data_IF_989327687229
#
_entry.id   IF_989327687229
#
_cell.length_a   1.000
_cell.length_b   1.000
_cell.length_c   1.000
_cell.angle_alpha   90.00
_cell.angle_beta   90.00
_cell.angle_gamma   90.00
#
_symmetry.space_group_name_H-M   'P 1'
#
loop_
_entity.id
_entity.type
_entity.pdbx_description
1 polymer ?
#
# COMPACT_ATOMS: atom_id res chain seq x y z
N UNK A 1 -14.89 19.68 -24.51
CA UNK A 1 -15.54 21.15 -24.61
C UNK A 1 -14.03 21.47 -24.74
N UNK A 2 -14.27 23.11 -24.70
CA UNK A 2 -12.98 23.88 -24.52
C UNK A 2 -13.37 24.93 -23.45
N UNK A 3 -12.07 24.43 -22.26
CA UNK A 3 -12.04 25.16 -20.96
C UNK A 3 -10.65 25.80 -20.61
N UNK A 4 -11.53 27.17 -20.13
CA UNK A 4 -10.03 27.94 -19.35
C UNK A 4 -9.63 28.00 -18.60
N UNK A 5 -8.53 28.00 -17.70
CA UNK A 5 -7.76 27.53 -16.63
C UNK A 5 -6.77 29.00 -16.48
N UNK A 6 -7.32 29.04 -14.80
CA UNK A 6 -6.34 30.31 -15.02
C UNK A 6 -5.24 29.74 -14.15
N UNK A 7 -3.74 29.65 -14.78
CA UNK A 7 -2.25 29.10 -13.89
C UNK A 7 -1.53 29.75 -13.07
N UNK A 8 -0.73 29.76 -12.60
CA UNK A 8 0.33 30.42 -12.06
C UNK A 8 1.55 30.61 -13.33
N UNK A 9 2.15 31.60 -13.45
CA UNK A 9 3.20 31.85 -14.95
C UNK A 9 3.79 30.66 -14.25
N UNK A 10 4.37 30.45 -13.22
CA UNK A 10 5.69 29.38 -12.74
C UNK A 10 5.25 28.06 -12.76
N UNK A 11 4.07 27.75 -13.11
CA UNK A 11 3.44 26.59 -13.31
C UNK A 11 3.56 26.15 -14.76
N UNK A 12 3.07 27.14 -15.43
CA UNK A 12 2.96 27.29 -17.11
C UNK A 12 4.07 27.16 -17.67
N UNK A 13 5.00 27.63 -16.71
CA UNK A 13 6.72 27.15 -17.86
C UNK A 13 7.14 26.21 -17.43
N UNK A 14 6.93 25.63 -16.19
CA UNK A 14 6.98 24.26 -15.35
C UNK A 14 6.68 22.90 -16.72
N UNK A 15 4.90 23.29 -16.79
CA UNK A 15 3.93 22.78 -17.68
C UNK A 15 4.66 22.18 -19.18
N UNK A 16 4.69 23.92 -20.23
CA UNK A 16 5.71 23.78 -20.85
C UNK A 16 7.19 22.88 -20.79
N UNK A 17 7.78 23.01 -20.36
CA UNK A 17 8.92 22.36 -19.82
C UNK A 17 8.86 20.87 -20.42
N UNK A 18 8.42 20.08 -19.59
CA UNK A 18 8.07 18.96 -19.85
C UNK A 18 7.09 18.56 -20.76
N UNK A 19 5.90 19.22 -21.48
CA UNK A 19 5.47 19.12 -22.45
C UNK A 19 6.72 18.41 -23.70
N UNK A 20 8.06 19.62 -24.01
CA UNK A 20 8.87 19.47 -24.45
C UNK A 20 9.62 17.99 -24.40
N UNK A 21 9.94 17.64 -22.91
CA UNK A 21 11.03 16.62 -22.85
C UNK A 21 9.97 15.36 -23.03
N UNK A 22 9.07 15.06 -22.76
CA UNK A 22 7.92 14.30 -23.29
C UNK A 22 7.94 14.03 -24.78
N UNK A 23 8.01 15.34 -25.62
CA UNK A 23 7.88 14.97 -26.92
C UNK A 23 6.11 15.58 -27.19
N UNK A 24 5.40 16.01 -26.29
CA UNK A 24 4.17 16.28 -26.43
C UNK A 24 4.08 17.30 -26.69
N UNK A 25 2.39 17.63 -26.80
CA UNK A 25 1.74 18.80 -26.76
C UNK A 25 1.85 19.45 -24.92
N UNK A 26 1.55 20.73 -25.15
CA UNK A 26 0.83 21.34 -23.47
C UNK A 26 -0.16 20.52 -23.61
N UNK A 27 -1.04 20.22 -24.46
CA UNK A 27 -3.14 20.24 -24.43
C UNK A 27 -2.86 18.47 -23.96
N UNK A 28 -1.79 17.70 -24.47
CA UNK A 28 -1.88 16.33 -24.29
C UNK A 28 -1.51 16.42 -22.95
N UNK A 29 -0.46 16.58 -22.34
CA UNK A 29 0.39 16.81 -20.77
C UNK A 29 -0.61 17.05 -19.96
N UNK A 30 -1.86 18.30 -20.37
CA UNK A 30 -2.80 18.52 -19.31
C UNK A 30 -3.73 17.10 -18.89
N UNK A 31 -4.33 16.75 -20.54
CA UNK A 31 -5.27 15.63 -20.81
C UNK A 31 -4.84 14.13 -19.92
N UNK A 32 -3.58 13.74 -19.94
CA UNK A 32 -3.00 12.84 -19.41
C UNK A 32 -3.07 13.02 -18.25
N UNK A 33 -2.49 13.92 -17.41
CA UNK A 33 -2.36 14.42 -15.89
C UNK A 33 -3.89 14.41 -15.46
N UNK A 34 -4.94 15.32 -16.08
CA UNK A 34 -6.36 14.56 -15.61
C UNK A 34 -6.64 13.49 -15.59
N UNK A 35 -6.38 12.54 -16.42
CA UNK A 35 -6.57 10.97 -16.56
C UNK A 35 -6.26 10.38 -15.81
N UNK A 36 -4.96 10.71 -15.10
CA UNK A 36 -4.14 10.17 -14.25
C UNK A 36 -4.90 10.65 -12.66
N UNK A 37 -4.80 12.04 -12.38
CA UNK A 37 -5.52 12.04 -11.43
C UNK A 37 -7.30 11.62 -10.93
N UNK A 38 -8.15 11.73 -12.23
CA UNK A 38 -9.38 11.00 -11.93
C UNK A 38 -9.72 10.05 -12.48
N UNK A 39 -8.49 8.80 -12.73
CA UNK A 39 -8.31 7.28 -12.23
C UNK A 39 -9.00 7.04 -11.05
N UNK A 40 -10.41 6.31 -10.49
CA UNK A 40 -11.08 5.50 -9.84
C UNK A 40 -9.72 5.16 -9.46
N UNK A 41 -9.16 5.30 -8.30
CA UNK A 41 -7.64 4.35 -7.40
C UNK A 41 -8.76 2.89 -6.99
N UNK A 42 -8.24 2.27 -7.56
CA UNK A 42 -8.85 0.63 -7.47
C UNK A 42 -8.30 0.38 -6.20
N UNK A 43 -10.10 0.21 -5.55
CA UNK A 43 -10.26 0.05 -4.21
C UNK A 43 -9.38 -1.18 -3.67
N UNK A 44 -8.47 -0.77 -2.87
CA UNK A 44 -7.31 -1.64 -2.67
C UNK A 44 -7.81 -3.19 -2.34
N UNK A 45 -7.83 -4.27 -3.53
CA UNK A 45 -8.50 -4.97 -3.25
C UNK A 45 -8.10 -5.91 -2.58
N UNK A 46 -9.01 -5.89 -1.69
CA UNK A 46 -8.69 -6.83 -0.59
C UNK A 46 -7.99 -8.36 -0.59
N UNK A 47 -6.79 -8.42 -1.06
CA UNK A 47 -6.51 -10.03 -1.64
C UNK A 47 -6.17 -10.91 -0.29
N UNK A 48 -7.49 -11.41 -0.26
CA UNK A 48 -7.23 -12.40 0.89
C UNK A 48 -6.20 -13.55 0.40
N UNK A 49 -4.75 -13.59 1.20
CA UNK A 49 -4.15 -15.05 0.97
C UNK A 49 -4.45 -15.80 1.09
N UNK A 50 -4.90 -17.28 0.56
CA UNK A 50 -5.68 -18.36 0.79
C UNK A 50 -4.50 -19.42 0.77
N UNK A 51 -3.39 -18.71 0.43
CA UNK A 51 -2.29 -19.90 0.64
C UNK A 51 -0.72 -19.24 1.10
N UNK A 52 -0.10 -19.89 2.02
CA UNK A 52 0.92 -19.84 3.03
C UNK A 52 1.85 -19.52 1.83
N UNK A 53 2.42 -18.36 2.14
CA UNK A 53 3.71 -17.54 1.50
C UNK A 53 4.53 -18.26 1.66
N UNK A 54 5.14 -19.15 2.89
CA UNK A 54 6.39 -19.97 2.66
C UNK A 54 5.59 -21.66 2.76
N UNK A 55 6.56 -22.71 1.81
CA UNK A 55 6.27 -23.78 2.30
C UNK A 55 6.24 -24.07 4.04
N UNK A 56 4.97 -24.40 4.03
CA UNK A 56 4.59 -24.91 5.36
C UNK A 56 5.10 -26.70 5.63
N UNK A 57 5.49 -27.04 6.39
CA UNK A 57 5.16 -28.52 7.24
C UNK A 57 3.97 -28.42 6.77
N UNK A 58 3.65 -30.26 7.02
CA UNK A 58 2.55 -30.88 6.68
C UNK A 58 1.36 -30.97 7.56
N UNK A 59 2.66 -30.63 9.08
CA UNK A 59 1.88 -30.50 10.51
C UNK A 59 1.72 -29.12 10.90
N UNK A 60 1.68 -28.42 9.79
CA UNK A 60 1.85 -26.93 10.41
C UNK A 60 0.75 -26.31 10.69
N UNK A 61 0.46 -25.75 12.03
CA UNK A 61 -0.26 -25.51 12.83
C UNK A 61 -1.95 -24.85 11.86
N UNK A 62 -1.19 -23.57 10.84
CA UNK A 62 -1.99 -22.32 9.99
C UNK A 62 -2.65 -23.36 9.11
N UNK A 63 -2.54 -24.88 8.95
CA UNK A 63 -3.35 -25.84 8.21
C UNK A 63 -4.48 -26.01 8.76
N UNK A 64 -4.31 -26.41 10.17
CA UNK A 64 -5.60 -26.91 10.50
C UNK A 64 -6.42 -25.96 11.66
N UNK A 65 -5.59 -24.98 11.67
CA UNK A 65 -6.52 -23.92 13.24
C UNK A 65 -7.54 -23.11 12.76
N UNK A 66 -8.36 -23.20 13.30
CA UNK A 66 -9.08 -21.34 12.99
C UNK A 66 -8.28 -20.11 13.74
N UNK A 67 -8.95 -19.38 12.72
CA UNK A 67 -8.15 -17.72 12.96
C UNK A 67 -8.18 -17.13 14.11
N UNK A 68 -9.18 -17.72 15.58
CA UNK A 68 -9.08 -17.55 16.77
C UNK A 68 -8.42 -17.85 17.59
N UNK A 69 -8.16 -19.78 17.26
CA UNK A 69 -7.00 -20.50 17.70
C UNK A 69 -5.67 -19.85 17.96
N UNK A 70 -5.45 -18.91 16.27
CA UNK A 70 -3.84 -18.58 15.84
C UNK A 70 -4.03 -17.21 17.04
N UNK A 71 -4.97 -16.96 17.18
CA UNK A 71 -4.60 -15.61 18.19
C UNK A 71 -4.18 -15.66 19.71
N UNK A 72 -5.16 -16.42 19.74
CA UNK A 72 -4.91 -16.70 21.62
C UNK A 72 -3.47 -17.38 21.83
N UNK A 73 -3.00 -18.29 20.55
CA UNK A 73 -1.02 -18.68 20.27
C UNK A 73 -0.46 -17.64 20.62
N UNK A 74 -0.66 -16.45 19.80
CA UNK A 74 0.06 -15.57 19.43
C UNK A 74 0.23 -14.47 21.48
N UNK A 75 -1.53 -14.18 21.63
CA UNK A 75 -1.06 -13.76 22.49
C UNK A 75 -1.06 -14.47 23.80
N UNK A 76 -0.86 -15.71 24.11
CA UNK A 76 -0.14 -16.87 24.82
C UNK A 76 1.39 -16.57 24.76
N UNK A 77 1.89 -16.87 23.23
CA UNK A 77 3.50 -16.04 23.15
C UNK A 77 3.86 -15.28 23.57
N UNK A 78 3.09 -14.25 23.64
CA UNK A 78 3.39 -12.68 23.82
C UNK A 78 3.87 -12.63 25.37
N UNK A 79 2.37 -13.19 26.09
CA UNK A 79 2.53 -13.08 27.68
C UNK A 79 3.71 -13.45 28.15
N UNK A 80 4.26 -15.03 28.32
CA UNK A 80 5.59 -16.03 28.18
C UNK A 80 6.78 -14.65 27.86
N UNK A 81 6.68 -14.34 26.88
CA UNK A 81 7.91 -13.39 26.22
C UNK A 81 8.05 -11.73 27.31
N UNK A 82 7.06 -11.68 27.64
CA UNK A 82 7.03 -10.32 28.35
C UNK A 82 7.09 -10.83 30.30
N UNK A 83 6.78 -11.99 30.11
CA UNK A 83 7.15 -12.49 31.67
C UNK A 83 8.78 -12.50 31.69
N UNK A 84 9.32 -13.11 31.01
CA UNK A 84 10.73 -13.51 30.85
C UNK A 84 11.43 -12.09 30.68
N UNK A 85 11.11 -11.33 30.29
CA UNK A 85 11.48 -10.08 30.15
C UNK A 85 11.47 -8.97 31.45
N UNK A 86 10.56 -9.31 32.32
CA UNK A 86 9.98 -9.11 33.67
C UNK A 86 11.66 -9.74 34.87
N UNK A 87 11.28 -11.09 34.36
CA UNK A 87 12.27 -11.52 35.37
C UNK A 87 13.64 -11.70 34.91
N UNK A 88 13.79 -11.10 33.63
CA UNK A 88 15.48 -10.43 33.56
C UNK A 88 15.99 -9.24 34.31
N UNK A 89 14.49 -8.50 34.48
CA UNK A 89 14.90 -6.86 34.71
C UNK A 89 15.22 -7.08 36.58
N UNK A 90 14.75 -8.00 36.71
CA UNK A 90 14.57 -7.92 38.16
C UNK A 90 15.33 -8.59 39.02
N UNK A 91 16.61 -9.03 37.95
CA UNK A 91 18.21 -9.92 38.89
C UNK A 91 18.77 -9.00 38.22
#
# INVERSE_FOLDING_TARGET
>A
MRTTLDLPDDVLRLAKIAAIERGSSLRQLVIDALRHELQPEPLARRVRITAPLIALAPDAPARTLAPDAIKQLDEAAQADAEQAKSDALHR
#
